data_IF_204079093325
#
_entry.id   IF_204079093325
#
_cell.length_a   1.000
_cell.length_b   1.000
_cell.length_c   1.000
_cell.angle_alpha   90.00
_cell.angle_beta   90.00
_cell.angle_gamma   90.00
#
_symmetry.space_group_name_H-M   'P 1'
#
loop_
_entity.id
_entity.type
_entity.pdbx_description
1 polymer ?
#
# COMPACT_ATOMS: atom_id res chain seq x y z
N UNK A 1 -34.40 3.11 -17.44
CA UNK A 1 -34.58 1.58 -17.68
C UNK A 1 -33.16 1.03 -16.80
N UNK A 2 -33.99 0.43 -15.28
CA UNK A 2 -32.86 -0.02 -14.53
C UNK A 2 -31.78 -0.87 -15.07
N UNK A 3 -32.13 -1.81 -16.15
CA UNK A 3 -30.91 -2.99 -16.48
C UNK A 3 -29.97 -1.42 -17.09
N UNK A 4 -30.21 -0.74 -17.67
CA UNK A 4 -29.25 0.01 -18.49
C UNK A 4 -28.40 1.10 -17.44
N UNK A 5 -28.98 1.21 -16.59
CA UNK A 5 -28.20 1.94 -15.62
C UNK A 5 -27.22 0.82 -15.07
N UNK A 6 -27.72 -0.60 -14.20
CA UNK A 6 -26.75 -1.19 -14.26
C UNK A 6 -25.89 -2.12 -15.06
N UNK A 7 -26.25 -1.86 -16.44
CA UNK A 7 -24.68 -2.10 -17.80
C UNK A 7 -23.81 -0.88 -17.64
N UNK A 8 -24.65 0.04 -17.19
CA UNK A 8 -23.52 1.69 -17.08
C UNK A 8 -22.55 1.41 -15.96
N UNK A 9 -23.12 1.21 -14.71
CA UNK A 9 -22.44 0.61 -13.81
C UNK A 9 -21.15 0.09 -13.76
N UNK A 10 -21.16 -1.50 -14.59
CA UNK A 10 -20.49 -2.74 -14.77
C UNK A 10 -20.09 -1.79 -15.93
N UNK A 11 -20.08 -1.10 -16.34
CA UNK A 11 -19.06 -0.58 -17.35
C UNK A 11 -18.05 0.58 -17.05
N UNK A 12 -18.53 1.58 -16.50
CA UNK A 12 -17.69 2.61 -15.39
C UNK A 12 -16.65 1.93 -14.69
N UNK A 13 -17.22 0.59 -13.61
CA UNK A 13 -16.58 0.36 -12.80
C UNK A 13 -15.46 -0.85 -13.43
N UNK A 14 -15.45 -1.58 -14.38
CA UNK A 14 -14.71 -2.19 -15.34
C UNK A 14 -13.67 -1.20 -16.18
N UNK A 15 -13.68 0.20 -16.58
CA UNK A 15 -13.45 1.04 -17.40
C UNK A 15 -12.49 1.74 -16.27
N UNK A 16 -12.66 1.84 -14.50
CA UNK A 16 -11.73 2.75 -14.06
C UNK A 16 -10.59 1.23 -13.72
N UNK A 17 -11.46 0.27 -13.68
CA UNK A 17 -10.14 -0.63 -12.84
C UNK A 17 -9.36 -1.07 -14.34
N UNK A 18 -9.58 -1.07 -15.72
CA UNK A 18 -8.87 -0.82 -17.11
C UNK A 18 -7.60 0.45 -16.54
N UNK A 19 -8.56 1.53 -16.30
CA UNK A 19 -7.05 2.87 -16.30
C UNK A 19 -6.57 2.65 -14.83
N UNK A 20 -6.61 1.95 -14.06
CA UNK A 20 -5.67 1.64 -13.03
C UNK A 20 -4.70 0.77 -13.19
N UNK A 21 -5.21 -0.66 -13.53
CA UNK A 21 -3.91 -1.56 -14.37
C UNK A 21 -3.15 -0.97 -15.23
N UNK A 22 -3.53 0.09 -16.32
CA UNK A 22 -3.01 0.33 -17.29
C UNK A 22 -2.03 1.72 -16.67
N UNK A 23 -2.32 2.27 -16.04
CA UNK A 23 -1.42 3.31 -14.70
C UNK A 23 -0.58 2.35 -14.01
N UNK A 24 -1.21 1.47 -12.97
CA UNK A 24 0.17 0.31 -12.47
C UNK A 24 1.35 -0.29 -13.65
N UNK A 25 0.93 -0.59 -14.38
CA UNK A 25 1.60 -1.19 -15.55
C UNK A 25 2.81 -0.44 -16.14
N UNK A 26 2.41 1.09 -16.21
CA UNK A 26 3.25 2.11 -16.89
C UNK A 26 4.53 2.63 -15.74
N UNK A 27 3.96 2.36 -14.67
CA UNK A 27 4.95 2.72 -13.44
C UNK A 27 5.75 1.82 -13.31
N UNK A 28 5.61 0.42 -12.78
CA UNK A 28 6.27 -1.13 -12.96
C UNK A 28 7.06 -1.12 -14.00
N UNK A 29 6.89 -0.40 -15.38
CA UNK A 29 7.80 -0.39 -16.38
C UNK A 29 8.67 0.72 -16.04
N UNK A 30 8.08 1.77 -15.71
CA UNK A 30 9.04 3.21 -15.67
C UNK A 30 10.27 2.57 -14.23
N UNK A 31 9.59 2.29 -13.39
CA UNK A 31 10.73 1.37 -12.13
C UNK A 31 11.66 0.33 -12.30
N UNK A 32 11.13 -0.37 -13.36
CA UNK A 32 11.95 -1.38 -14.22
C UNK A 32 13.03 -0.77 -14.90
N UNK A 33 12.57 0.18 -15.85
CA UNK A 33 14.01 0.75 -16.17
C UNK A 33 14.83 1.54 -15.86
N UNK A 34 14.64 2.09 -14.92
CA UNK A 34 15.21 3.05 -14.09
C UNK A 34 14.89 4.52 -14.48
N UNK A 35 13.58 4.86 -14.75
CA UNK A 35 13.30 6.14 -15.55
C UNK A 35 12.74 6.87 -14.38
N UNK A 36 12.43 6.46 -13.29
CA UNK A 36 12.09 7.81 -12.20
C UNK A 36 13.10 8.55 -12.24
N UNK A 37 12.78 9.74 -12.21
CA UNK A 37 13.35 11.16 -11.25
C UNK A 37 12.56 10.71 -9.82
N UNK A 38 13.31 11.00 -9.18
CA UNK A 38 13.34 11.33 -7.66
C UNK A 38 13.14 12.56 -7.05
N UNK A 39 12.50 13.34 -6.60
CA UNK A 39 12.71 14.82 -5.92
C UNK A 39 12.57 14.57 -4.28
N UNK A 40 14.14 14.53 -3.97
CA UNK A 40 13.83 14.29 -2.37
C UNK A 40 13.58 15.42 -1.60
N UNK A 41 13.01 15.23 -0.48
CA UNK A 41 12.90 16.55 -0.02
C UNK A 41 12.88 15.82 1.86
N UNK A 42 12.79 16.80 3.03
CA UNK A 42 12.29 16.44 4.61
C UNK A 42 11.07 16.29 4.50
N UNK A 43 10.80 15.31 4.49
CA UNK A 43 8.81 15.18 4.85
C UNK A 43 9.04 14.34 6.34
N UNK A 44 7.65 15.14 6.84
CA UNK A 44 7.36 14.74 8.26
C UNK A 44 6.45 13.50 7.72
N UNK A 45 6.49 12.16 7.80
CA UNK A 45 5.66 11.10 7.84
C UNK A 45 4.35 10.81 8.91
N UNK A 46 4.61 11.25 9.50
CA UNK A 46 3.18 11.35 10.90
C UNK A 46 1.79 12.38 9.62
N UNK A 47 2.72 13.35 9.12
CA UNK A 47 1.66 14.00 8.38
C UNK A 47 0.73 13.34 7.44
N UNK A 48 2.12 12.94 6.55
CA UNK A 48 1.57 11.89 5.56
C UNK A 48 0.71 10.78 5.65
N UNK A 49 0.70 10.03 6.53
CA UNK A 49 -0.04 9.35 7.28
C UNK A 49 -1.44 9.21 7.66
N UNK A 50 -1.13 10.86 8.75
CA UNK A 50 -2.14 11.32 8.75
C UNK A 50 -3.94 11.46 7.64
N UNK A 51 -2.96 12.29 6.50
CA UNK A 51 -3.59 12.47 5.27
C UNK A 51 -3.87 11.20 4.80
N UNK A 52 -3.23 10.48 4.73
CA UNK A 52 -3.82 8.97 3.99
C UNK A 52 -4.99 8.25 4.73
N UNK A 53 -4.89 8.52 6.33
CA UNK A 53 -5.94 7.86 7.30
C UNK A 53 -7.34 8.74 7.06
N UNK A 54 -7.08 9.88 6.58
CA UNK A 54 -8.09 10.51 6.13
C UNK A 54 -8.84 10.36 4.69
N UNK A 55 -8.09 10.15 3.96
CA UNK A 55 -8.77 9.86 2.33
C UNK A 55 -9.19 8.48 2.51
N UNK A 56 -8.71 7.52 3.32
CA UNK A 56 -9.17 6.12 3.41
C UNK A 56 -10.36 5.91 4.27
N UNK A 57 -11.06 6.55 4.84
CA UNK A 57 -11.59 6.51 6.44
C UNK A 57 -13.25 6.07 6.32
N UNK A 58 -13.57 6.85 4.83
CA UNK A 58 -14.79 5.88 4.11
C UNK A 58 -14.33 4.55 3.61
N UNK A 59 -13.14 4.00 3.06
CA UNK A 59 -13.33 2.78 2.36
C UNK A 59 -12.97 2.06 3.52
N UNK A 60 -12.51 2.39 4.77
CA UNK A 60 -12.01 1.52 6.00
C UNK A 60 -13.67 1.40 6.58
N UNK A 61 -14.94 2.38 6.64
CA UNK A 61 -16.30 2.11 7.26
C UNK A 61 -16.88 1.26 6.21
N UNK A 62 -17.12 1.55 5.01
CA UNK A 62 -17.75 0.79 3.82
C UNK A 62 -17.16 -0.97 4.06
N UNK A 63 -16.04 -1.10 4.56
CA UNK A 63 -15.58 -2.79 4.74
C UNK A 63 -15.66 -2.92 6.31
N UNK A 64 -16.49 -2.30 7.15
CA UNK A 64 -16.18 -2.13 8.54
C UNK A 64 -15.01 -2.97 8.73
N UNK A 65 -14.10 -2.01 8.93
CA UNK A 65 -12.12 -1.73 9.40
C UNK A 65 -12.56 -0.62 10.39
N UNK A 66 -12.07 -1.02 11.73
CA UNK A 66 -11.50 -0.34 12.76
C UNK A 66 -9.94 0.20 12.26
N UNK A 67 -9.85 1.40 12.14
CA UNK A 67 -7.93 1.76 11.99
C UNK A 67 -8.35 2.36 13.57
N UNK A 68 -6.73 1.96 13.54
CA UNK A 68 -6.37 2.32 15.14
C UNK A 68 -4.98 2.98 14.37
N UNK A 69 -4.33 3.83 14.69
CA UNK A 69 -3.07 4.58 14.42
C UNK A 69 -2.34 5.39 15.49
N UNK A 70 -1.35 5.06 15.49
CA UNK A 70 -0.54 5.08 16.59
C UNK A 70 0.55 5.62 16.20
N UNK A 71 0.67 6.67 16.57
CA UNK A 71 2.05 8.06 16.33
C UNK A 71 2.72 8.77 17.43
N UNK A 72 4.31 8.53 17.03
CA UNK A 72 4.88 9.21 17.79
C UNK A 72 4.28 11.00 18.05
N UNK A 73 4.11 11.44 19.46
CA UNK A 73 4.14 12.99 19.44
C UNK A 73 5.22 13.85 18.34
N UNK A 74 6.48 13.73 18.78
CA UNK A 74 7.23 13.98 17.69
C UNK A 74 7.05 13.72 16.27
N UNK A 75 7.70 15.05 15.72
CA UNK A 75 7.58 14.63 14.01
C UNK A 75 8.58 13.60 13.71
N UNK A 76 8.00 12.52 12.74
CA UNK A 76 8.90 12.15 12.52
C UNK A 76 9.42 12.02 10.71
N UNK A 77 10.61 12.75 10.43
CA UNK A 77 11.58 13.14 9.71
C UNK A 77 12.03 12.24 8.41
N UNK A 78 11.38 11.92 7.47
CA UNK A 78 12.64 11.34 6.75
C UNK A 78 13.13 12.37 5.25
N UNK A 79 13.86 11.31 4.49
CA UNK A 79 14.22 12.03 3.28
C UNK A 79 13.72 11.19 2.02
N UNK A 80 12.49 12.05 1.49
CA UNK A 80 11.99 11.41 0.37
C UNK A 80 11.37 12.10 -0.58
N UNK A 81 10.48 11.55 -1.42
CA UNK A 81 9.90 12.15 -2.91
C UNK A 81 8.40 11.76 -2.19
N UNK A 82 7.45 13.00 -2.24
CA UNK A 82 6.41 12.62 -1.44
C UNK A 82 5.63 12.31 -2.23
N UNK A 83 5.27 12.46 -3.41
CA UNK A 83 5.11 11.62 -4.41
C UNK A 83 4.86 9.98 -4.63
N UNK A 84 5.98 10.05 -4.44
CA UNK A 84 6.43 8.38 -4.42
C UNK A 84 5.96 8.09 -3.09
N UNK A 85 6.16 8.52 -1.82
CA UNK A 85 6.14 7.66 -0.37
C UNK A 85 4.03 7.93 -0.47
N UNK A 86 3.74 8.98 -1.11
CA UNK A 86 2.28 8.72 -0.96
C UNK A 86 1.51 7.49 -1.49
N UNK A 87 2.13 6.95 -2.84
CA UNK A 87 1.91 6.14 -3.96
C UNK A 87 2.25 5.10 -3.05
N UNK A 88 2.88 4.71 -2.21
CA UNK A 88 3.85 3.13 -1.24
C UNK A 88 2.73 3.53 -0.29
N UNK A 89 1.95 4.53 0.57
CA UNK A 89 0.92 4.35 1.67
C UNK A 89 -0.28 3.88 0.71
N UNK A 90 -0.35 4.60 -0.72
CA UNK A 90 -2.07 4.17 -1.25
C UNK A 90 -1.93 2.76 -1.55
N UNK A 91 -0.99 2.71 -2.02
CA UNK A 91 -0.65 0.22 -2.44
C UNK A 91 -1.17 -0.58 -1.40
N UNK A 92 -0.64 0.44 -0.11
CA UNK A 92 -0.42 -0.29 0.68
C UNK A 92 -2.24 -0.33 1.95
N UNK A 93 -2.77 0.81 1.83
CA UNK A 93 -4.02 1.22 2.04
C UNK A 93 -5.35 0.44 1.36
N UNK A 94 -4.89 0.64 0.29
CA UNK A 94 -5.41 -0.11 -1.34
C UNK A 94 -5.28 -1.91 -0.82
N UNK A 95 -4.13 -2.19 -0.66
CA UNK A 95 -4.27 -3.55 -0.25
C UNK A 95 -4.81 -4.47 1.62
N UNK A 96 -4.89 -3.35 2.02
CA UNK A 96 -5.96 -3.46 3.15
C UNK A 96 -7.82 -3.43 2.97
N UNK A 97 -7.90 -2.67 2.30
CA UNK A 97 -9.09 -2.30 2.01
C UNK A 97 -9.61 -3.63 0.99
N UNK A 98 -8.72 -4.36 0.62
CA UNK A 98 -9.04 -5.91 -0.41
C UNK A 98 -9.15 -6.79 0.20
N UNK A 99 -8.07 -6.81 1.35
CA UNK A 99 -7.89 -8.03 1.87
C UNK A 99 -7.50 -8.83 3.38
N UNK A 100 -7.81 -7.13 4.09
CA UNK A 100 -8.25 -7.48 5.38
C UNK A 100 -10.14 -7.95 5.70
N UNK A 101 -10.03 -8.92 6.83
CA UNK A 101 -11.21 -9.70 7.31
C UNK A 101 -12.57 -8.56 7.64
N UNK A 102 -13.33 -7.99 7.50
CA UNK A 102 -14.70 -7.06 7.70
C UNK A 102 -14.20 -7.51 9.30
N UNK A 103 -15.11 -6.42 10.04
CA UNK A 103 -14.96 -6.37 11.27
C UNK A 103 -13.77 -6.36 12.30
N UNK A 104 -12.74 -6.37 11.60
CA UNK A 104 -11.20 -6.44 12.59
C UNK A 104 -10.89 -4.79 12.52
N UNK A 105 -9.89 -5.17 13.19
CA UNK A 105 -9.09 -3.36 13.23
C UNK A 105 -7.66 -3.90 12.61
N UNK A 106 -7.35 -2.49 11.69
CA UNK A 106 -6.46 -2.22 11.02
C UNK A 106 -5.38 -1.43 11.97
N UNK A 107 -3.59 -1.59 12.41
CA UNK A 107 -3.24 -1.11 13.04
C UNK A 107 -1.61 -0.41 11.96
N UNK A 108 -1.92 1.12 12.52
CA UNK A 108 -0.80 1.79 12.01
C UNK A 108 -0.43 2.49 12.63
N UNK A 109 1.07 1.76 12.88
CA UNK A 109 2.05 2.46 13.89
C UNK A 109 2.92 3.10 13.25
N UNK A 110 3.76 4.16 13.49
CA UNK A 110 5.19 4.82 13.67
C UNK A 110 5.71 5.35 14.55
N UNK A 111 7.15 4.90 14.46
CA UNK A 111 7.88 5.02 15.28
C UNK A 111 9.26 5.34 15.15
N UNK A 112 10.01 5.69 15.97
CA UNK A 112 11.93 6.41 15.77
C UNK A 112 12.30 5.46 16.61
N UNK A 113 13.15 4.83 16.33
CA UNK A 113 14.16 3.39 17.20
C UNK A 113 16.06 3.71 16.22
N UNK A 114 16.56 4.20 16.88
CA UNK A 114 18.12 3.78 16.56
C UNK A 114 18.22 4.71 15.19
N UNK A 115 17.78 5.83 14.98
CA UNK A 115 18.51 6.76 13.81
C UNK A 115 17.47 6.49 12.74
N UNK A 116 16.45 5.38 12.85
CA UNK A 116 15.68 4.72 11.69
C UNK A 116 14.12 5.13 12.42
N UNK A 117 13.28 5.19 11.08
CA UNK A 117 11.94 6.08 11.61
C UNK A 117 11.08 4.49 10.77
N UNK A 118 10.23 3.90 11.24
CA UNK A 118 9.46 2.55 10.66
C UNK A 118 7.85 2.97 11.07
N UNK A 119 7.36 2.43 9.56
CA UNK A 119 5.50 2.65 9.68
C UNK A 119 5.48 1.17 9.71
N UNK A 120 4.69 0.61 10.14
CA UNK A 120 4.10 -0.55 9.97
C UNK A 120 2.14 -0.90 10.08
N UNK A 121 2.20 -0.97 9.05
CA UNK A 121 0.44 -1.55 8.90
C UNK A 121 0.46 -3.13 8.81
N UNK A 122 -0.58 -3.38 9.97
CA UNK A 122 -1.12 -4.87 9.88
C UNK A 122 -2.75 -5.06 9.65
N UNK A 123 -3.32 -6.16 9.71
CA UNK A 123 -4.43 -6.32 9.81
C UNK A 123 -4.53 -8.22 9.77
N UNK A 124 -5.72 -7.96 9.83
CA UNK A 124 -5.94 -9.99 9.42
C UNK A 124 -6.92 -10.12 8.45
N UNK A 125 -5.99 -10.95 7.61
CA UNK A 125 -6.53 -11.42 6.08
C UNK A 125 -8.23 -12.40 6.22
N UNK A 126 -8.62 -11.94 5.24
CA UNK A 126 -10.05 -12.18 4.79
C UNK A 126 -9.77 -13.78 4.49
N UNK A 127 -8.57 -14.12 4.01
CA UNK A 127 -8.32 -15.43 2.95
C UNK A 127 -6.85 -16.04 3.93
N UNK A 128 -6.81 -17.65 3.54
CA UNK A 128 -5.68 -17.86 4.60
C UNK A 128 -4.67 -17.54 3.95
N UNK A 129 -3.38 -16.99 4.25
CA UNK A 129 -2.38 -16.70 3.76
C UNK A 129 -1.34 -17.67 3.61
N UNK A 130 -1.37 -18.92 3.32
CA UNK A 130 -0.87 -20.01 2.03
C UNK A 130 0.58 -19.72 1.37
N UNK A 131 1.22 -18.39 1.66
CA UNK A 131 2.45 -17.72 0.86
C UNK A 131 3.49 -17.62 1.83
N UNK A 132 4.79 -17.54 1.14
CA UNK A 132 6.00 -16.73 1.34
C UNK A 132 5.92 -15.39 1.55
N UNK A 133 6.22 -14.99 2.48
CA UNK A 133 5.97 -13.51 2.30
C UNK A 133 6.78 -12.59 0.87
N UNK A 134 8.01 -13.35 0.41
CA UNK A 134 8.95 -12.99 -1.02
C UNK A 134 8.26 -13.30 -2.11
N UNK A 135 7.37 -14.38 -2.07
CA UNK A 135 6.32 -14.60 -2.90
C UNK A 135 5.28 -13.45 -3.47
N UNK A 136 4.51 -13.08 -2.44
CA UNK A 136 3.78 -11.52 -2.95
C UNK A 136 4.71 -10.48 -3.28
N UNK A 137 5.62 -10.31 -2.97
CA UNK A 137 6.11 -9.11 -3.78
C UNK A 137 6.98 -9.44 -5.05
N UNK A 138 7.18 -10.95 -5.45
CA UNK A 138 8.22 -11.68 -6.82
C UNK A 138 6.79 -12.27 -7.77
N UNK A 139 5.85 -12.21 -7.37
CA UNK A 139 4.70 -12.93 -8.25
C UNK A 139 4.74 -12.01 -9.59
N UNK A 140 4.47 -10.68 -9.44
CA UNK A 140 4.43 -9.87 -10.45
C UNK A 140 5.18 -10.17 -11.74
N UNK A 141 6.50 -10.09 -11.34
CA UNK A 141 7.75 -10.42 -11.78
C UNK A 141 7.96 -11.69 -12.67
N UNK A 142 7.10 -12.67 -12.72
CA UNK A 142 7.30 -13.86 -12.79
C UNK A 142 5.64 -13.74 -14.52
N UNK A 143 4.95 -13.01 -14.13
CA UNK A 143 3.99 -13.00 -15.39
C UNK A 143 2.92 -14.01 -14.33
N UNK A 144 2.56 -14.69 -13.51
CA UNK A 144 1.53 -15.74 -13.04
C UNK A 144 0.45 -14.61 -12.59
N UNK A 145 -0.45 -14.61 -13.18
CA UNK A 145 -2.19 -14.22 -13.13
C UNK A 145 -2.81 -14.95 -12.23
N UNK A 146 -2.52 -14.83 -11.23
CA UNK A 146 -3.93 -15.64 -10.33
C UNK A 146 -5.13 -15.18 -10.74
N UNK A 147 -5.66 -15.80 -11.78
CA UNK A 147 -7.18 -15.36 -12.79
C UNK A 147 -8.32 -15.48 -11.28
N UNK A 148 -8.58 -15.39 -9.97
CA UNK A 148 -9.00 -15.22 -9.26
C UNK A 148 -9.64 -14.40 -8.10
N UNK A 149 -8.19 -12.97 -7.98
CA UNK A 149 -8.40 -12.27 -7.83
C UNK A 149 -8.77 -10.76 -8.23
N UNK A 150 -9.69 -9.93 -7.23
CA UNK A 150 -10.00 -8.49 -8.07
C UNK A 150 -8.62 -7.56 -7.61
N UNK A 151 -7.76 -7.35 -8.67
CA UNK A 151 -6.52 -6.25 -8.61
C UNK A 151 -5.39 -6.58 -9.83
N UNK A 152 -4.57 -5.55 -9.90
CA UNK A 152 -3.29 -6.13 -10.62
C UNK A 152 -2.19 -6.71 -9.96
N UNK A 153 -2.57 -6.76 -8.55
CA UNK A 153 -1.10 -8.09 -8.03
C UNK A 153 0.05 -7.22 -7.98
N UNK A 154 0.21 -5.80 -8.60
CA UNK A 154 1.30 -4.69 -8.64
C UNK A 154 1.27 -4.05 -7.46
N UNK A 155 0.18 -3.37 -6.83
CA UNK A 155 0.23 -2.77 -5.70
C UNK A 155 1.80 -3.30 -4.54
N UNK A 156 1.67 -3.91 -4.36
CA UNK A 156 2.95 -4.59 -3.05
C UNK A 156 4.37 -4.54 -3.93
N UNK A 157 4.65 -4.77 -4.86
CA UNK A 157 5.68 -4.59 -5.34
C UNK A 157 5.98 -3.40 -6.30
N UNK A 158 5.11 -2.55 -6.44
CA UNK A 158 5.57 -1.16 -6.94
C UNK A 158 5.73 -0.37 -5.51
N UNK A 159 4.96 -0.47 -4.85
CA UNK A 159 5.06 -0.02 -2.75
C UNK A 159 6.53 -0.39 -2.37
N UNK A 160 6.89 -1.66 -2.59
CA UNK A 160 8.22 -2.44 -1.98
C UNK A 160 9.44 -1.74 -2.97
N UNK A 161 9.21 -1.95 -4.37
CA UNK A 161 10.37 -1.35 -5.51
C UNK A 161 10.21 0.60 -4.83
N UNK A 162 9.25 1.04 -4.87
CA UNK A 162 9.16 2.51 -4.58
C UNK A 162 9.55 3.12 -3.47
N UNK A 163 9.71 2.09 -2.25
CA UNK A 163 10.19 2.29 -0.98
C UNK A 163 11.72 2.27 -1.13
N UNK A 164 12.26 1.14 -2.00
CA UNK A 164 13.69 0.93 -2.05
C UNK A 164 14.53 1.68 -2.92
N UNK A 165 14.00 2.48 -3.72
CA UNK A 165 14.24 3.02 -4.81
C UNK A 165 15.09 4.68 -4.04
N UNK A 166 13.97 4.92 -2.95
CA UNK A 166 14.10 6.06 -2.09
C UNK A 166 15.05 5.69 -0.81
N UNK A 167 15.60 4.71 -1.22
CA UNK A 167 16.80 4.21 -0.38
C UNK A 167 16.20 3.77 1.30
N UNK A 168 14.67 3.16 1.23
CA UNK A 168 14.53 2.47 2.52
C UNK A 168 14.58 1.15 2.20
N UNK A 169 13.80 0.14 3.51
CA UNK A 169 13.18 -1.04 3.56
C UNK A 169 11.95 -1.33 3.34
N UNK A 170 12.03 -2.57 3.16
CA UNK A 170 10.67 -3.11 2.62
C UNK A 170 9.87 -3.90 3.29
N UNK A 171 9.52 -4.68 4.09
CA UNK A 171 9.25 -6.07 4.72
C UNK A 171 8.46 -6.44 4.76
N UNK A 172 7.89 -7.88 4.22
CA UNK A 172 6.41 -8.28 4.95
C UNK A 172 6.98 -9.43 5.94
N UNK A 173 5.43 -9.21 6.74
CA UNK A 173 5.74 -10.54 8.07
C UNK A 173 4.35 -11.11 7.94
N UNK A 174 4.01 -12.56 7.65
CA UNK A 174 3.04 -13.47 7.65
C UNK A 174 2.99 -14.12 9.07
N UNK A 175 2.10 -14.50 9.95
CA UNK A 175 1.90 -15.03 10.81
C UNK A 175 0.07 -15.60 11.35
N UNK A 176 0.04 -16.93 10.52
CA UNK A 176 -1.41 -17.39 10.21
C UNK A 176 -2.23 -16.20 9.23
N UNK A 177 -3.25 -15.81 9.89
CA UNK A 177 -4.03 -14.74 8.84
C UNK A 177 -3.34 -13.68 9.19
N UNK A 178 -2.63 -13.18 9.71
CA UNK A 178 -1.79 -11.69 10.02
C UNK A 178 -1.00 -11.75 9.11
N UNK A 179 -1.25 -10.22 8.78
CA UNK A 179 -0.60 -9.32 7.52
C UNK A 179 0.53 -8.39 7.83
N UNK A 180 1.10 -8.26 7.81
CA UNK A 180 2.17 -7.10 8.25
C UNK A 180 3.22 -6.81 7.40
N UNK A 181 3.18 -5.11 6.92
CA UNK A 181 4.14 -4.61 5.97
C UNK A 181 4.94 -4.15 7.14
N UNK A 182 6.23 -3.81 7.36
CA UNK A 182 7.11 -2.61 7.67
C UNK A 182 8.17 -1.95 6.71
N UNK A 183 8.00 -0.61 6.67
CA UNK A 183 8.70 -0.17 5.39
C UNK A 183 9.52 0.97 6.51
N UNK A 184 10.84 1.31 6.42
CA UNK A 184 12.02 1.54 7.12
C UNK A 184 13.05 2.72 6.32
N UNK A 185 12.91 3.55 6.63
CA UNK A 185 14.03 4.95 6.75
C UNK A 185 14.90 5.18 7.57
N UNK A 186 16.43 5.95 6.97
CA UNK A 186 16.87 6.88 8.07
C UNK A 186 16.09 7.93 8.57
N UNK A 187 16.33 8.35 9.58
CA UNK A 187 16.11 9.36 10.15
C UNK A 187 16.91 10.87 9.19
N UNK A 188 15.71 11.60 8.82
CA UNK A 188 16.36 13.13 8.38
C UNK A 188 17.07 13.98 9.31
N UNK A 189 18.25 14.16 9.04
CA UNK A 189 19.06 15.38 9.70
C UNK A 189 18.52 16.60 9.68
#
# INVERSE_FOLDING_TARGET
NEKAKDYIRVLDEKSQRLKQLTEDLVEASKISSGNIKLEFMNLNLNELVQQVNGEFAERFEGRNLDLICILQPEPLLIRADSRRIWRVLENLYVNVCKYAMPGTRVYVDAIKKDGKIQLSIKNISENPLNFQADELTERFIRGDVSRSTEGSGLGLSIAKNLTVLQHGSFNIYLDGDLFKVTITFDEAV
#
